data_IF_310729934328
#
_entry.id   IF_310729934328
#
_cell.length_a   1.000
_cell.length_b   1.000
_cell.length_c   1.000
_cell.angle_alpha   90.00
_cell.angle_beta   90.00
_cell.angle_gamma   90.00
#
_symmetry.space_group_name_H-M   'P 1'
#
loop_
_entity.id
_entity.type
_entity.pdbx_description
1 polymer ?
#
# COMPACT_ATOMS: atom_id res chain seq x y z
N UNK A 1 -0.17 -54.85 -6.84
CA UNK A 1 -0.49 -53.36 -6.26
C UNK A 1 1.04 -52.50 -6.12
N UNK A 2 1.08 -51.72 -6.84
CA UNK A 2 2.39 -50.90 -7.07
C UNK A 2 2.13 -49.23 -6.48
N UNK A 3 2.81 -48.80 -5.27
CA UNK A 3 2.07 -48.01 -4.91
C UNK A 3 3.38 -46.57 -5.52
N UNK A 4 2.59 -45.99 -6.72
CA UNK A 4 3.38 -44.68 -7.15
C UNK A 4 3.45 -43.82 -5.71
N UNK A 5 4.54 -43.56 -5.27
CA UNK A 5 4.81 -42.31 -4.65
C UNK A 5 4.61 -41.44 -5.78
N UNK A 6 3.83 -39.89 -4.96
CA UNK A 6 3.42 -38.66 -5.79
C UNK A 6 4.93 -38.21 -5.94
N UNK A 7 5.22 -38.21 -7.29
CA UNK A 7 6.56 -36.93 -7.74
C UNK A 7 6.37 -35.91 -7.00
N UNK A 8 7.49 -35.37 -6.24
CA UNK A 8 7.54 -34.21 -5.70
C UNK A 8 7.37 -32.96 -6.18
N UNK A 9 6.44 -32.50 -5.91
CA UNK A 9 5.94 -31.26 -6.58
C UNK A 9 6.95 -30.18 -6.74
N UNK A 10 7.71 -29.56 -7.80
CA UNK A 10 8.73 -28.87 -7.57
C UNK A 10 7.93 -27.61 -7.11
N UNK A 11 8.00 -27.22 -5.65
CA UNK A 11 7.47 -26.36 -5.46
C UNK A 11 8.65 -25.20 -6.01
N UNK A 12 8.11 -24.65 -6.93
CA UNK A 12 8.44 -23.33 -7.69
C UNK A 12 8.27 -22.60 -7.06
N UNK A 13 9.21 -21.33 -6.23
CA UNK A 13 8.62 -19.95 -5.10
C UNK A 13 7.93 -19.66 -5.53
N UNK A 14 6.58 -18.82 -5.29
CA UNK A 14 5.71 -18.06 -6.08
C UNK A 14 6.35 -16.78 -5.28
N UNK A 15 6.93 -16.40 -4.69
CA UNK A 15 7.34 -15.19 -3.56
C UNK A 15 8.90 -15.32 -3.31
N UNK A 16 9.64 -14.33 -3.99
CA UNK A 16 10.94 -13.74 -4.13
C UNK A 16 11.17 -12.41 -3.16
N UNK A 17 12.64 -12.04 -2.82
CA UNK A 17 12.83 -10.82 -2.34
C UNK A 17 13.95 -10.23 -3.19
N UNK A 18 13.45 -9.25 -3.76
CA UNK A 18 14.63 -8.42 -4.96
C UNK A 18 14.94 -6.98 -3.87
N UNK A 19 16.49 -7.07 -3.16
CA UNK A 19 16.87 -5.62 -2.42
C UNK A 19 15.63 -5.85 -1.28
N UNK A 20 14.75 -4.15 -1.42
CA UNK A 20 14.31 -4.28 -0.48
C UNK A 20 12.48 -4.31 -0.62
N UNK A 21 12.49 -5.18 -1.93
CA UNK A 21 10.74 -4.99 -2.03
C UNK A 21 10.95 -6.79 -2.02
N UNK A 22 9.52 -7.44 -1.93
CA UNK A 22 8.81 -8.50 -2.74
C UNK A 22 8.29 -8.45 -3.21
N UNK A 23 8.87 -9.55 -4.25
CA UNK A 23 8.06 -9.99 -5.67
C UNK A 23 7.42 -11.43 -5.78
N UNK A 24 5.99 -11.26 -5.31
CA UNK A 24 5.27 -12.18 -5.91
C UNK A 24 4.29 -12.52 -6.93
N UNK A 25 4.12 -13.80 -7.40
CA UNK A 25 2.68 -13.93 -8.52
C UNK A 25 1.44 -13.35 -7.79
N UNK A 26 0.71 -12.66 -9.00
CA UNK A 26 -0.83 -12.00 -8.02
C UNK A 26 -1.53 -12.76 -7.19
N UNK A 27 -1.66 -14.36 -7.25
CA UNK A 27 -2.08 -15.02 -6.30
C UNK A 27 -1.39 -15.54 -5.56
N UNK A 28 -0.13 -15.72 -4.84
CA UNK A 28 0.46 -15.95 -4.54
C UNK A 28 -0.29 -16.08 -2.90
N UNK A 29 0.15 -17.01 -1.68
CA UNK A 29 -0.54 -16.73 -0.49
C UNK A 29 0.69 -16.00 0.29
N UNK A 30 0.48 -15.13 1.09
CA UNK A 30 1.58 -14.93 1.67
C UNK A 30 1.79 -15.59 3.24
N UNK A 31 2.60 -15.90 3.53
CA UNK A 31 2.86 -16.24 5.00
C UNK A 31 2.05 -15.66 6.24
N UNK A 32 0.90 -16.42 6.74
CA UNK A 32 0.41 -15.59 7.65
C UNK A 32 1.74 -15.24 9.10
N UNK A 33 2.13 -13.96 9.15
CA UNK A 33 3.10 -13.54 9.60
C UNK A 33 3.13 -11.84 9.18
N UNK A 34 2.90 -10.81 10.07
CA UNK A 34 2.94 -9.22 9.73
C UNK A 34 4.01 -8.81 9.39
N UNK A 35 3.25 -8.57 8.20
CA UNK A 35 4.67 -7.76 7.17
C UNK A 35 5.50 -6.52 7.82
N UNK A 36 5.24 -6.24 8.63
CA UNK A 36 5.88 -5.02 9.63
C UNK A 36 6.86 -5.64 10.47
N UNK A 37 6.55 -6.53 11.53
CA UNK A 37 7.23 -7.40 12.57
C UNK A 37 7.83 -8.67 12.17
N UNK A 38 7.41 -9.40 11.57
CA UNK A 38 7.66 -10.51 11.10
C UNK A 38 6.82 -11.68 12.12
N UNK A 39 6.11 -11.15 13.06
CA UNK A 39 5.44 -11.94 14.11
C UNK A 39 4.19 -12.43 13.18
N UNK A 40 3.92 -13.96 13.97
CA UNK A 40 2.68 -14.81 13.62
C UNK A 40 1.43 -13.97 13.98
N UNK A 41 0.44 -14.14 12.97
CA UNK A 41 -0.84 -13.10 12.80
C UNK A 41 -1.73 -14.36 11.80
N UNK A 42 -2.74 -14.15 12.47
CA UNK A 42 -3.91 -14.96 11.90
C UNK A 42 -4.83 -13.87 11.06
N UNK A 43 -4.43 -12.83 11.24
CA UNK A 43 -5.14 -11.20 10.90
C UNK A 43 -5.16 -10.84 8.97
N UNK A 44 -5.33 -11.41 8.63
CA UNK A 44 -5.07 -10.71 7.06
C UNK A 44 -6.13 -9.82 6.62
N UNK A 45 -5.56 -8.87 6.09
CA UNK A 45 -6.21 -7.51 5.21
C UNK A 45 -5.99 -7.54 4.18
N UNK A 46 -7.43 -7.65 3.37
CA UNK A 46 -7.62 -7.35 1.98
C UNK A 46 -6.82 -6.39 1.38
N UNK A 47 -6.18 -6.04 0.32
CA UNK A 47 -5.59 -5.22 -0.43
C UNK A 47 -5.44 -4.83 -1.83
N UNK A 48 -6.27 -4.22 -2.15
CA UNK A 48 -6.27 -3.53 -3.72
C UNK A 48 -5.20 -2.68 -4.40
N UNK A 49 -4.95 -3.33 -4.78
CA UNK A 49 -3.12 -2.62 -4.87
C UNK A 49 -3.63 -2.12 -6.50
N UNK A 50 -3.30 -0.67 -6.97
CA UNK A 50 -3.44 -0.20 -8.04
C UNK A 50 -2.14 0.68 -8.50
N UNK A 51 -1.54 0.16 -9.42
CA UNK A 51 -0.47 0.73 -10.33
C UNK A 51 -0.58 1.62 -11.63
N UNK A 52 -0.35 2.44 -11.72
CA UNK A 52 0.23 2.97 -13.36
C UNK A 52 1.91 3.55 -13.71
N UNK A 53 2.23 3.57 -14.53
CA UNK A 53 3.44 3.93 -15.44
C UNK A 53 3.46 5.23 -14.91
N UNK A 54 4.75 5.73 -14.25
CA UNK A 54 5.30 7.08 -13.76
C UNK A 54 5.18 7.87 -15.44
N UNK A 55 5.28 7.33 -16.29
CA UNK A 55 5.07 8.34 -17.82
C UNK A 55 3.99 8.95 -17.89
N UNK A 56 2.42 8.40 -17.60
CA UNK A 56 1.51 8.85 -17.16
C UNK A 56 1.07 10.07 -16.72
N UNK A 57 2.32 10.41 -15.40
CA UNK A 57 2.00 11.79 -14.73
C UNK A 57 2.28 12.92 -15.96
N UNK A 58 2.90 12.74 -17.46
CA UNK A 58 3.08 13.54 -18.22
C UNK A 58 2.46 14.22 -19.28
N UNK A 59 0.77 13.46 -18.86
CA UNK A 59 -0.22 13.91 -19.33
C UNK A 59 -1.16 14.64 -18.69
N UNK A 60 -0.71 14.86 -17.36
CA UNK A 60 -1.22 16.24 -16.87
C UNK A 60 -0.97 17.54 -17.18
N UNK A 61 0.23 17.35 -17.77
CA UNK A 61 0.87 19.16 -18.51
C UNK A 61 -0.19 19.05 -19.97
N UNK A 62 -0.98 17.76 -20.20
CA UNK A 62 -2.15 18.01 -21.42
C UNK A 62 -3.23 18.56 -21.23
N UNK A 63 -3.82 17.91 -20.25
CA UNK A 63 -5.26 17.85 -19.87
C UNK A 63 -5.34 16.84 -18.44
N UNK A 64 -5.82 17.81 -17.23
CA UNK A 64 -6.38 16.39 -16.11
C UNK A 64 -7.12 15.33 -16.39
N UNK A 65 -8.23 16.09 -17.26
CA UNK A 65 -9.21 14.81 -17.62
C UNK A 65 -8.60 13.73 -18.36
N UNK A 66 -7.75 13.97 -19.56
CA UNK A 66 -6.47 12.70 -20.12
C UNK A 66 -5.99 11.75 -19.44
N UNK A 67 -5.05 13.08 -18.53
CA UNK A 67 -4.70 11.86 -17.47
C UNK A 67 -5.70 10.64 -16.60
N UNK A 68 -6.81 11.10 -16.47
CA UNK A 68 -7.61 10.61 -15.36
C UNK A 68 -8.37 9.44 -16.28
N UNK A 69 -8.55 9.72 -17.57
CA UNK A 69 -9.29 8.85 -18.10
C UNK A 69 -7.72 7.62 -18.74
N UNK A 70 -6.21 8.19 -18.81
CA UNK A 70 -5.59 7.30 -19.23
C UNK A 70 -4.63 6.33 -17.83
N UNK A 71 -4.89 7.29 -16.95
CA UNK A 71 -5.29 6.31 -15.41
C UNK A 71 -5.88 5.38 -15.11
N UNK A 72 -6.96 5.77 -15.41
CA UNK A 72 -8.51 4.44 -15.67
C UNK A 72 -7.93 3.00 -15.85
N UNK A 73 -7.82 3.69 -17.71
CA UNK A 73 -7.69 2.59 -18.34
C UNK A 73 -6.38 1.72 -18.58
N UNK A 74 -5.34 2.53 -18.23
CA UNK A 74 -3.67 1.38 -18.15
C UNK A 74 -3.54 1.11 -16.61
N UNK A 75 -4.32 1.45 -15.51
CA UNK A 75 -3.87 0.96 -14.18
C UNK A 75 -3.67 -0.36 -14.17
N UNK A 76 -3.06 -1.13 -13.83
CA UNK A 76 -2.82 -2.62 -13.56
C UNK A 76 -3.48 -2.54 -11.82
N UNK A 77 -4.03 -3.79 -11.66
CA UNK A 77 -4.90 -3.76 -10.33
C UNK A 77 -4.39 -5.19 -9.82
N UNK A 78 -3.89 -5.52 -8.62
CA UNK A 78 -3.80 -6.66 -7.74
C UNK A 78 -4.48 -6.94 -6.74
N UNK A 79 -4.70 -7.64 -6.37
CA UNK A 79 -5.60 -7.95 -4.76
C UNK A 79 -4.84 -9.31 -4.18
N UNK A 80 -4.07 -8.16 -2.89
CA UNK A 80 -3.47 -9.29 -1.82
C UNK A 80 -4.03 -9.25 -0.90
N UNK A 81 -3.66 -10.50 -0.41
CA UNK A 81 -3.95 -10.75 1.24
C UNK A 81 -2.72 -10.32 2.23
N UNK A 82 -2.78 -9.48 3.19
CA UNK A 82 -1.13 -9.34 4.02
C UNK A 82 -1.76 -9.23 5.32
N UNK A 83 -0.99 -9.91 5.95
CA UNK A 83 -0.99 -10.59 7.31
C UNK A 83 -0.55 -8.89 8.34
N UNK A 84 -1.32 -8.66 9.61
CA UNK A 84 -0.94 -7.70 10.68
C UNK A 84 -1.28 -8.15 11.49
N UNK A 85 -0.39 -8.16 12.36
CA UNK A 85 -0.60 -8.38 13.71
C UNK A 85 -1.41 -7.54 14.68
N UNK A 86 -2.18 -7.97 15.64
CA UNK A 86 -2.94 -6.36 16.19
C UNK A 86 -2.93 -5.31 16.76
N UNK A 87 -1.26 -5.59 16.91
CA UNK A 87 -0.47 -4.02 17.30
C UNK A 87 -0.42 -3.29 16.43
N UNK A 88 0.14 -3.49 14.83
CA UNK A 88 0.02 -3.13 13.96
C UNK A 88 -1.57 -2.20 13.50
N UNK A 89 -2.40 -3.34 13.57
CA UNK A 89 -3.63 -2.91 12.98
C UNK A 89 -4.34 -1.95 14.20
N UNK A 90 -4.23 -1.73 15.62
CA UNK A 90 -4.56 -0.79 16.51
C UNK A 90 -3.90 0.10 16.28
N UNK A 91 -2.67 0.52 15.81
CA UNK A 91 -1.67 1.80 15.30
C UNK A 91 -2.20 2.26 14.28
N UNK A 92 -2.41 1.25 13.60
CA UNK A 92 -3.28 1.68 11.80
C UNK A 92 -4.54 2.33 12.24
N UNK A 93 -5.49 2.56 13.14
CA UNK A 93 -6.90 2.72 13.55
C UNK A 93 -6.64 3.71 14.01
N UNK A 94 -5.84 4.03 15.03
CA UNK A 94 -5.31 4.86 15.45
C UNK A 94 -4.75 6.33 14.78
N UNK A 95 -3.89 6.16 14.13
CA UNK A 95 -3.42 6.81 13.03
C UNK A 95 -4.31 7.33 11.51
N UNK A 96 -5.92 6.55 11.06
CA UNK A 96 -6.79 6.97 10.60
C UNK A 96 -7.57 7.84 11.11
N UNK A 97 -7.99 7.57 12.81
CA UNK A 97 -8.66 8.38 13.62
C UNK A 97 -7.99 9.74 13.63
N UNK A 98 -6.69 9.69 14.21
CA UNK A 98 -5.79 11.41 13.90
C UNK A 98 -5.77 12.11 12.79
N UNK A 99 -6.22 11.43 11.33
CA UNK A 99 -5.80 11.79 10.28
C UNK A 99 -7.10 12.63 10.14
N UNK A 100 -8.77 11.88 10.14
CA UNK A 100 -10.09 12.45 10.02
C UNK A 100 -9.73 13.58 11.27
N UNK A 101 -9.55 13.26 12.62
CA UNK A 101 -9.81 14.55 13.65
C UNK A 101 -9.00 15.55 13.09
N UNK A 102 -8.03 15.80 12.72
CA UNK A 102 -7.44 16.54 11.88
C UNK A 102 -7.76 17.36 10.93
N UNK A 103 -8.89 16.68 9.44
CA UNK A 103 -9.50 16.91 8.77
C UNK A 103 -10.77 17.50 8.85
N UNK A 104 -11.64 17.07 10.63
CA UNK A 104 -12.56 17.84 11.09
C UNK A 104 -12.46 19.05 11.53
N UNK A 105 -11.09 19.19 12.10
CA UNK A 105 -10.37 20.48 12.86
C UNK A 105 -10.19 21.28 12.14
N UNK A 106 -10.18 21.21 10.12
CA UNK A 106 -9.54 22.02 9.21
C UNK A 106 -11.11 22.34 9.03
N UNK A 107 -11.90 21.80 8.54
CA UNK A 107 -13.98 22.01 8.62
C UNK A 107 -14.03 23.05 9.71
N UNK A 108 -13.85 22.84 11.03
CA UNK A 108 -14.44 23.68 12.23
C UNK A 108 -13.49 24.86 12.20
N UNK A 109 -12.37 25.02 11.39
CA UNK A 109 -11.52 26.55 11.18
C UNK A 109 -12.13 26.91 10.16
N UNK A 110 -12.19 26.61 9.38
CA UNK A 110 -12.75 27.05 7.68
C UNK A 110 -14.67 27.86 7.96
N UNK A 111 -15.33 27.07 9.02
CA UNK A 111 -16.99 27.49 9.49
C UNK A 111 -16.34 28.73 10.83
N UNK A 112 -15.03 28.78 11.34
CA UNK A 112 -15.15 30.10 12.30
C UNK A 112 -14.89 31.49 11.44
N UNK A 113 -13.86 30.99 10.56
CA UNK A 113 -13.35 31.88 9.42
C UNK A 113 -14.21 32.47 8.93
N UNK A 114 -15.30 31.70 8.39
CA UNK A 114 -16.75 32.43 7.61
C UNK A 114 -17.53 33.49 8.50
N UNK A 115 -17.24 32.85 9.88
CA UNK A 115 -18.67 33.63 10.81
C UNK A 115 -17.85 34.99 11.30
N UNK A 116 -16.48 34.87 11.66
CA UNK A 116 -15.55 35.62 11.59
C UNK A 116 -14.71 36.95 10.72
N UNK A 117 -14.77 36.27 9.47
CA UNK A 117 -14.20 36.99 8.53
C UNK A 117 -12.59 37.37 8.57
N UNK A 118 -11.99 36.67 9.66
CA UNK A 118 -10.53 36.02 9.94
C UNK A 118 -9.94 35.67 8.82
N UNK A 119 -8.80 35.47 8.01
CA UNK A 119 -7.87 34.97 7.69
C UNK A 119 -7.18 34.14 8.04
N UNK A 120 -6.73 34.53 9.14
CA UNK A 120 -6.14 33.52 10.27
C UNK A 120 -6.89 32.35 10.51
N UNK A 121 -7.99 32.26 10.57
CA UNK A 121 -8.85 30.63 10.42
C UNK A 121 -8.23 30.10 9.62
N UNK A 122 -8.76 30.61 7.99
CA UNK A 122 -8.65 30.18 6.93
C UNK A 122 -7.10 29.67 6.83
N UNK A 123 -5.88 30.09 7.48
CA UNK A 123 -4.54 30.00 6.74
C UNK A 123 -4.49 28.57 8.28
N UNK A 124 -5.00 28.57 9.68
CA UNK A 124 -4.88 27.35 10.23
C UNK A 124 -5.77 26.37 10.06
N UNK A 125 -6.50 26.26 9.36
CA UNK A 125 -7.52 25.37 8.76
C UNK A 125 -7.01 24.93 7.58
N UNK A 126 -6.21 25.45 6.33
CA UNK A 126 -5.56 25.02 5.45
C UNK A 126 -4.21 24.48 5.62
N UNK A 127 -3.60 24.43 7.07
CA UNK A 127 -2.43 24.02 7.44
C UNK A 127 -2.80 22.40 8.01
N UNK A 128 -3.89 22.87 8.54
CA UNK A 128 -4.35 21.74 9.40
C UNK A 128 -4.98 20.23 8.57
N UNK A 129 -5.50 20.63 7.35
CA UNK A 129 -5.75 19.75 6.39
C UNK A 129 -4.74 19.36 5.35
N UNK A 130 -3.87 20.11 5.56
CA UNK A 130 -3.17 19.06 4.39
C UNK A 130 -2.02 18.60 5.61
N UNK A 131 -1.95 18.80 6.53
CA UNK A 131 -1.21 17.89 7.74
C UNK A 131 -2.14 16.71 7.93
N UNK A 132 -3.46 16.67 7.92
CA UNK A 132 -4.26 15.67 7.94
C UNK A 132 -4.04 14.78 6.58
N UNK A 133 -4.56 15.61 5.87
CA UNK A 133 -4.41 14.42 4.34
C UNK A 133 -2.73 13.46 4.12
N UNK A 134 -1.68 14.58 4.54
CA UNK A 134 -0.45 14.18 4.87
C UNK A 134 -0.06 12.77 5.55
N UNK A 135 -0.37 12.92 6.79
CA UNK A 135 0.22 12.21 8.22
C UNK A 135 -1.09 10.94 7.27
N UNK A 136 -2.26 10.95 7.10
CA UNK A 136 -3.08 10.04 6.55
C UNK A 136 -2.51 9.24 5.46
N UNK A 137 -1.83 9.88 4.32
CA UNK A 137 -1.25 9.03 3.11
C UNK A 137 -0.03 8.33 3.41
N UNK A 138 0.81 8.77 4.66
CA UNK A 138 2.16 8.66 4.69
C UNK A 138 2.12 6.97 6.23
N UNK A 139 0.99 7.52 6.92
CA UNK A 139 0.90 6.69 8.31
C UNK A 139 0.33 5.39 7.89
N UNK A 140 -0.71 5.35 7.25
CA UNK A 140 -1.80 4.38 7.13
C UNK A 140 -1.66 3.36 6.05
N UNK A 141 -0.41 3.27 5.12
CA UNK A 141 0.24 2.85 4.00
C UNK A 141 0.63 1.33 4.58
N UNK A 142 0.61 0.50 4.75
CA UNK A 142 0.82 -0.83 4.78
C UNK A 142 2.00 -1.43 3.95
N UNK A 143 1.69 -1.38 2.85
CA UNK A 143 2.61 -1.80 1.80
C UNK A 143 2.27 -1.19 0.51
N UNK A 144 3.08 -0.52 -0.75
CA UNK A 144 3.14 0.18 -1.55
C UNK A 144 3.59 -0.97 -2.62
N UNK A 145 2.54 -0.65 -3.88
CA UNK A 145 3.76 -1.31 -5.04
C UNK A 145 4.02 -0.59 -5.54
N UNK A 146 5.51 -1.21 -5.92
CA UNK A 146 6.30 -0.37 -7.03
C UNK A 146 6.41 -1.11 -8.66
N UNK A 147 5.55 -1.67 -8.87
CA UNK A 147 5.20 -2.04 -9.79
C UNK A 147 3.88 -3.74 -10.24
N UNK A 148 3.39 -3.29 -11.01
CA UNK A 148 2.46 -4.55 -10.92
C UNK A 148 2.26 -4.73 -12.48
N UNK A 149 3.24 -6.32 -12.86
CA UNK A 149 3.08 -6.04 -14.30
C UNK A 149 1.83 -7.66 -14.04
N UNK A 150 1.61 -8.09 -15.26
CA UNK A 150 0.43 -9.09 -15.71
C UNK A 150 0.58 -10.51 -15.00
N UNK A 151 1.55 -11.04 -14.28
CA UNK A 151 1.92 -11.89 -13.47
C UNK A 151 2.52 -12.20 -12.17
N UNK A 152 3.16 -10.78 -11.92
CA UNK A 152 4.19 -10.30 -10.90
C UNK A 152 3.73 -8.94 -10.49
N UNK A 153 3.65 -9.14 -8.93
CA UNK A 153 3.06 -7.60 -7.88
C UNK A 153 5.04 -7.88 -7.36
N UNK A 154 5.07 -6.29 -7.29
CA UNK A 154 6.53 -5.21 -6.46
C UNK A 154 6.36 -5.14 -5.55
N UNK A 155 6.45 -5.27 -4.55
CA UNK A 155 5.53 -4.92 -3.22
C UNK A 155 6.93 -4.00 -2.54
N UNK A 156 6.92 -2.40 -1.55
CA UNK A 156 7.59 -2.02 -0.72
C UNK A 156 6.81 -2.06 0.58
N UNK A 157 7.94 -1.60 1.45
CA UNK A 157 7.30 -1.41 3.02
C UNK A 157 7.32 -2.47 3.25
N UNK A 158 7.77 -3.25 3.25
CA UNK A 158 7.71 -5.02 3.60
C UNK A 158 9.10 -4.73 5.15
N UNK A 159 9.20 -5.35 5.97
CA UNK A 159 10.00 -5.58 7.26
C UNK A 159 11.26 -6.27 6.37
N UNK A 160 12.82 -6.06 6.70
CA UNK A 160 13.88 -6.69 6.25
C UNK A 160 13.83 -8.18 7.03
N UNK A 161 13.65 -8.40 7.80
CA UNK A 161 13.00 -9.82 9.25
C UNK A 161 12.24 -10.76 7.95
N UNK A 162 11.14 -10.23 7.42
CA UNK A 162 10.02 -10.65 6.51
C UNK A 162 10.58 -11.02 5.30
N UNK A 163 11.33 -10.21 4.62
CA UNK A 163 12.26 -10.53 3.54
C UNK A 163 13.33 -11.47 3.57
N UNK A 164 13.71 -11.71 4.35
CA UNK A 164 15.11 -12.50 4.79
C UNK A 164 14.24 -14.65 4.48
N UNK A 165 12.82 -14.41 4.97
CA UNK A 165 12.32 -15.89 4.49
C UNK A 165 12.36 -16.30 3.31
N UNK A 166 12.40 -15.62 2.24
CA UNK A 166 12.32 -16.00 1.09
C UNK A 166 13.42 -15.91 0.08
N UNK A 167 13.97 -16.67 -0.89
CA UNK A 167 14.98 -16.76 -1.49
C UNK A 167 15.36 -15.93 -2.32
N UNK A 168 16.12 -14.87 -2.42
CA UNK A 168 16.49 -13.73 -3.72
C UNK A 168 15.97 -14.18 -4.99
N UNK A 169 15.58 -13.44 -5.62
CA UNK A 169 15.30 -13.22 -7.17
C UNK A 169 16.89 -12.87 -7.86
N UNK A 170 17.43 -14.12 -8.42
CA UNK A 170 18.55 -14.11 -9.28
C UNK A 170 18.19 -12.98 -10.69
N UNK A 171 18.17 -11.92 -10.11
CA UNK A 171 18.34 -10.91 -11.91
C UNK A 171 19.14 -11.38 -13.09
N UNK A 172 18.73 -12.36 -13.64
CA UNK A 172 19.85 -12.70 -14.70
C UNK A 172 19.76 -11.66 -15.60
N UNK A 173 20.88 -11.34 -15.47
CA UNK A 173 21.83 -10.31 -16.24
C UNK A 173 21.34 -10.05 -17.84
#
# INVERSE_FOLDING_TARGET
MSFQAPLPTHNIPTIWRSKSALVMAKHAPLPQRCVKCNAPTRHTLKRNLRWHHPALYISILGSLLLYLILAMVLSKSATIHVGLCPTHVAARKRDIIISWFLVLVSFASFFVAAQMEDMTFVFVGSVAFLAGVIYGIVRTKVVAPQKIDDQYVWLTGVNASYLEQFPELLSAR
#
